data_IF_476097988256
#
_entry.id   IF_476097988256
#
_cell.length_a   1.000
_cell.length_b   1.000
_cell.length_c   1.000
_cell.angle_alpha   90.00
_cell.angle_beta   90.00
_cell.angle_gamma   90.00
#
_symmetry.space_group_name_H-M   'P 1'
#
loop_
_entity.id
_entity.type
_entity.pdbx_description
1 polymer ?
#
# COMPACT_ATOMS: atom_id res chain seq x y z
N UNK A 1 4.79 28.63 0.19
CA UNK A 1 3.39 28.84 -0.61
C UNK A 1 3.81 27.92 -1.88
N UNK A 2 4.77 27.68 -2.04
CA UNK A 2 4.96 26.87 -3.36
C UNK A 2 4.43 25.04 -2.75
N UNK A 3 4.70 24.83 -2.19
CA UNK A 3 4.54 23.32 -1.29
C UNK A 3 3.17 23.12 -1.31
N UNK A 4 2.48 24.30 -0.42
CA UNK A 4 1.22 24.16 -0.03
C UNK A 4 0.26 23.94 -1.29
N UNK A 5 0.53 24.81 -2.47
CA UNK A 5 -0.27 24.86 -3.45
C UNK A 5 -0.06 23.43 -4.12
N UNK A 6 1.41 22.93 -3.82
CA UNK A 6 1.68 21.84 -4.86
C UNK A 6 0.92 20.77 -3.74
N UNK A 7 0.94 20.43 -2.56
CA UNK A 7 0.38 19.35 -2.03
C UNK A 7 -1.32 19.26 -2.08
N UNK A 8 -2.01 20.63 -2.16
CA UNK A 8 -3.34 20.91 -2.68
C UNK A 8 -3.96 20.94 -3.67
N UNK A 9 -2.51 20.51 -4.98
CA UNK A 9 -3.40 20.09 -5.88
C UNK A 9 -3.17 18.81 -5.84
N UNK A 10 -2.09 18.03 -5.52
CA UNK A 10 -2.31 16.56 -5.34
C UNK A 10 -3.38 16.47 -4.74
N UNK A 11 -4.11 16.67 -3.40
CA UNK A 11 -5.16 16.40 -2.92
C UNK A 11 -6.62 16.42 -3.97
N UNK A 12 -6.56 17.66 -4.22
CA UNK A 12 -7.87 18.40 -5.39
C UNK A 12 -7.70 17.34 -6.48
N UNK A 13 -6.92 17.37 -7.11
CA UNK A 13 -6.55 16.96 -8.34
C UNK A 13 -6.19 15.81 -8.98
N UNK A 14 -6.44 14.85 -7.54
CA UNK A 14 -5.73 13.54 -8.05
C UNK A 14 -6.56 12.41 -9.17
N UNK A 15 -8.01 13.12 -8.72
CA UNK A 15 -8.88 12.56 -10.01
C UNK A 15 -8.99 12.90 -11.11
N UNK A 16 -8.77 13.99 -11.21
CA UNK A 16 -8.56 14.93 -12.13
C UNK A 16 -8.12 14.25 -13.56
N UNK A 17 -8.56 13.99 -14.50
CA UNK A 17 -7.92 13.31 -16.28
C UNK A 17 -8.94 14.20 -17.06
N UNK A 18 -8.22 14.07 -18.18
CA UNK A 18 -8.98 14.57 -19.44
C UNK A 18 -8.20 13.34 -20.57
N UNK A 19 -8.72 12.84 -21.42
CA UNK A 19 -8.75 11.90 -22.16
C UNK A 19 -7.82 13.08 -23.81
N UNK A 20 -6.46 12.67 -23.44
CA UNK A 20 -5.28 13.08 -24.56
C UNK A 20 -6.41 12.38 -26.14
N UNK A 21 -6.06 13.76 -27.45
CA UNK A 21 -5.80 13.10 -28.61
C UNK A 21 -5.49 11.40 -28.55
N UNK A 22 -4.54 11.22 -28.45
CA UNK A 22 -3.81 9.76 -27.64
C UNK A 22 -4.71 8.80 -27.30
N UNK A 23 -5.56 9.03 -26.53
CA UNK A 23 -6.25 8.42 -25.50
C UNK A 23 -7.63 7.96 -26.67
N UNK A 24 -8.13 8.75 -27.29
CA UNK A 24 -9.37 9.20 -28.32
C UNK A 24 -8.73 8.22 -29.13
N UNK A 25 -7.75 7.92 -29.73
CA UNK A 25 -6.98 7.74 -31.09
C UNK A 25 -6.93 6.26 -30.50
N UNK A 26 -6.69 5.62 -29.29
CA UNK A 26 -6.25 4.59 -28.91
C UNK A 26 -7.48 3.79 -28.77
N UNK A 27 -8.54 4.34 -28.06
CA UNK A 27 -9.73 4.20 -27.61
C UNK A 27 -10.84 3.69 -29.17
N UNK A 28 -10.55 4.24 -30.25
CA UNK A 28 -11.23 4.50 -31.35
C UNK A 28 -10.64 3.33 -32.23
N UNK A 29 -8.80 2.80 -32.09
CA UNK A 29 -8.77 1.87 -32.42
C UNK A 29 -8.39 0.55 -32.22
N UNK A 30 -8.71 0.54 -30.51
CA UNK A 30 -8.36 -1.19 -30.13
C UNK A 30 -9.82 -1.50 -29.30
N UNK A 31 -10.25 -0.14 -28.98
CA UNK A 31 -11.78 -0.67 -28.51
C UNK A 31 -11.45 0.01 -26.88
N UNK A 32 -12.55 0.41 -25.91
CA UNK A 32 -12.70 0.69 -24.59
C UNK A 32 -11.57 -0.72 -24.07
N UNK A 33 -11.99 -1.97 -23.98
CA UNK A 33 -11.81 -3.15 -22.96
C UNK A 33 -10.10 -2.72 -23.47
N UNK A 34 -9.61 -2.91 -24.39
CA UNK A 34 -8.39 -3.09 -24.73
C UNK A 34 -7.60 -1.25 -24.42
N UNK A 35 -8.24 -0.40 -23.84
CA UNK A 35 -7.57 0.77 -23.59
C UNK A 35 -7.73 0.45 -22.04
N UNK A 36 -8.47 0.09 -21.48
CA UNK A 36 -8.77 0.17 -20.31
C UNK A 36 -7.45 -0.79 -19.80
N UNK A 37 -7.36 -2.12 -19.99
CA UNK A 37 -6.13 -3.15 -19.81
C UNK A 37 -5.28 -2.09 -20.24
N UNK A 38 -4.69 -1.53 -20.95
CA UNK A 38 -3.52 -0.76 -21.59
C UNK A 38 -2.67 0.17 -20.41
N UNK A 39 -4.01 0.90 -19.80
CA UNK A 39 -3.98 1.90 -18.97
C UNK A 39 -3.90 1.03 -17.33
N UNK A 40 -4.19 -0.40 -17.04
CA UNK A 40 -3.53 -1.15 -16.30
C UNK A 40 -2.07 -0.97 -16.51
N UNK A 41 -1.90 -1.63 -17.57
CA UNK A 41 -0.38 -2.34 -18.14
C UNK A 41 0.54 -1.12 -17.88
N UNK A 42 0.09 0.11 -17.81
CA UNK A 42 1.34 1.04 -18.08
C UNK A 42 2.65 1.24 -17.49
N UNK A 43 3.49 1.60 -17.86
CA UNK A 43 5.19 1.33 -17.45
C UNK A 43 5.17 2.87 -16.71
N UNK A 44 4.35 4.17 -16.87
CA UNK A 44 4.28 4.79 -15.88
C UNK A 44 4.49 4.38 -14.22
N UNK A 45 3.62 3.62 -13.90
CA UNK A 45 3.19 3.14 -12.78
C UNK A 45 3.35 1.86 -12.55
N UNK A 46 3.96 1.01 -13.47
CA UNK A 46 4.26 -0.69 -13.29
C UNK A 46 6.12 -0.49 -13.39
N UNK A 47 6.24 -1.26 -12.31
CA UNK A 47 8.22 -1.20 -11.53
C UNK A 47 8.46 -2.79 -12.02
N UNK A 48 7.26 -3.67 -12.15
CA UNK A 48 8.12 -5.13 -12.72
C UNK A 48 7.10 -5.45 -13.81
N UNK A 49 7.88 -6.58 -14.48
CA UNK A 49 6.89 -7.54 -15.33
C UNK A 49 5.75 -8.11 -15.18
N UNK A 50 4.72 -8.19 -15.92
CA UNK A 50 3.92 -8.48 -15.85
C UNK A 50 3.92 -10.36 -15.99
N UNK A 51 3.29 -11.57 -15.01
CA UNK A 51 3.33 -12.58 -15.03
C UNK A 51 1.53 -12.64 -15.88
N UNK A 52 1.89 -13.94 -15.89
CA UNK A 52 0.76 -14.50 -16.83
C UNK A 52 -0.42 -14.46 -16.06
N UNK A 53 -0.29 -14.96 -14.92
CA UNK A 53 -1.73 -14.89 -13.96
C UNK A 53 -2.09 -13.78 -13.51
N UNK A 54 -1.57 -12.56 -13.97
CA UNK A 54 -2.03 -11.02 -13.45
C UNK A 54 -2.48 -10.60 -14.62
N UNK A 55 -1.90 -11.36 -15.92
CA UNK A 55 -2.54 -10.74 -16.98
C UNK A 55 -4.38 -11.05 -17.13
N UNK A 56 -4.01 -12.27 -16.97
CA UNK A 56 -5.59 -12.99 -16.62
C UNK A 56 -6.01 -12.37 -15.76
N UNK A 57 -5.71 -12.42 -14.81
CA UNK A 57 -6.68 -11.69 -14.15
C UNK A 57 -7.57 -10.67 -14.44
N UNK A 58 -6.46 -9.53 -14.59
CA UNK A 58 -6.82 -8.14 -15.37
C UNK A 58 -7.74 -8.54 -16.66
N UNK A 59 -7.61 -9.05 -17.62
CA UNK A 59 -8.59 -9.38 -19.00
C UNK A 59 -9.79 -9.73 -18.17
N UNK A 60 -9.53 -10.52 -17.42
CA UNK A 60 -11.10 -11.04 -17.13
C UNK A 60 -12.07 -10.53 -15.69
N UNK A 61 -11.44 -9.20 -15.51
CA UNK A 61 -11.93 -8.59 -14.43
C UNK A 61 -12.38 -7.19 -15.23
N UNK A 62 -11.68 -6.61 -16.46
CA UNK A 62 -12.00 -5.75 -17.24
C UNK A 62 -13.30 -6.36 -17.92
N UNK A 63 -12.76 -7.84 -18.52
CA UNK A 63 -14.25 -8.35 -19.82
C UNK A 63 -15.32 -8.26 -18.53
N UNK A 64 -15.73 -8.90 -17.21
CA UNK A 64 -16.73 -9.33 -15.82
C UNK A 64 -17.34 -7.23 -16.20
N UNK A 65 -15.88 -6.62 -15.56
CA UNK A 65 -16.69 -5.21 -15.14
C UNK A 65 -17.82 -4.44 -16.65
N UNK A 66 -17.05 -4.81 -17.79
CA UNK A 66 -17.85 -4.27 -18.60
C UNK A 66 -19.14 -4.89 -19.25
N UNK A 67 -19.48 -6.30 -19.28
CA UNK A 67 -20.28 -6.90 -19.94
C UNK A 67 -21.24 -6.91 -19.14
N UNK A 68 -21.02 -6.52 -17.61
CA UNK A 68 -22.08 -6.47 -16.53
C UNK A 68 -22.38 -5.37 -16.35
N UNK A 69 -21.64 -3.87 -16.57
CA UNK A 69 -21.81 -2.64 -16.34
C UNK A 69 -21.88 -1.96 -14.92
N UNK A 70 -20.61 -2.58 -14.25
CA UNK A 70 -19.99 -2.65 -12.70
C UNK A 70 -18.68 -1.79 -12.89
N UNK A 71 -18.13 -0.94 -11.75
CA UNK A 71 -16.92 -0.89 -11.51
C UNK A 71 -15.98 -1.48 -11.72
N UNK A 72 -14.76 -1.14 -12.19
CA UNK A 72 -13.33 -2.16 -12.33
C UNK A 72 -13.07 -2.29 -10.76
N UNK A 73 -12.87 -3.34 -10.06
CA UNK A 73 -12.66 -3.50 -8.86
C UNK A 73 -10.95 -3.41 -8.93
N UNK A 74 -10.03 -2.81 -8.20
CA UNK A 74 -8.88 -2.91 -8.10
C UNK A 74 -8.61 -2.89 -6.39
N UNK A 75 -7.67 -4.00 -5.99
CA UNK A 75 -7.00 -4.17 -4.47
C UNK A 75 -6.15 -3.66 -4.30
N UNK A 76 -5.85 -3.49 -3.48
CA UNK A 76 -4.47 -2.66 -2.28
C UNK A 76 -4.05 -3.37 -1.11
N UNK A 77 -3.83 -5.00 -1.17
CA UNK A 77 -3.53 -5.24 0.47
C UNK A 77 -2.46 -4.72 1.27
N UNK A 78 -2.52 -4.80 2.67
CA UNK A 78 -1.75 -3.83 3.30
C UNK A 78 -2.00 -4.04 5.17
N UNK A 79 -1.23 -4.02 5.71
CA UNK A 79 -0.84 -3.98 7.08
C UNK A 79 -1.84 -3.11 7.79
N UNK A 80 -2.81 -3.30 8.81
CA UNK A 80 -3.74 -2.10 9.87
C UNK A 80 -2.62 -1.65 10.50
N UNK A 81 -1.36 -0.94 10.57
CA UNK A 81 -0.99 -0.08 10.94
C UNK A 81 0.39 0.32 10.66
N UNK A 82 0.78 1.72 11.77
CA UNK A 82 1.95 2.38 10.91
C UNK A 82 3.04 1.72 11.60
N UNK A 83 4.35 1.65 10.99
CA UNK A 83 5.56 1.07 12.08
C UNK A 83 5.86 1.59 13.02
N UNK A 84 6.28 0.86 14.20
CA UNK A 84 6.54 1.78 15.70
C UNK A 84 7.41 2.10 15.58
N UNK A 85 8.42 2.36 14.82
CA UNK A 85 9.94 3.17 14.11
C UNK A 85 9.84 4.25 14.01
N UNK A 86 8.78 5.07 12.99
CA UNK A 86 8.77 5.86 12.62
C UNK A 86 7.89 6.47 13.48
N UNK A 87 8.38 7.96 13.25
CA UNK A 87 7.91 8.93 14.12
C UNK A 87 6.42 9.22 14.14
N UNK A 88 5.87 9.23 13.13
CA UNK A 88 4.06 9.08 12.75
C UNK A 88 3.27 8.00 13.52
N UNK A 89 3.66 7.05 14.21
CA UNK A 89 3.36 5.72 14.69
C UNK A 89 2.25 6.04 16.09
N UNK A 90 1.18 5.52 15.93
CA UNK A 90 0.65 4.55 14.95
C UNK A 90 -0.11 5.27 13.81
N UNK A 91 -0.20 6.58 13.79
CA UNK A 91 -1.29 7.28 12.60
C UNK A 91 -0.63 7.34 11.32
N UNK A 92 -1.45 7.65 10.36
CA UNK A 92 -1.55 7.53 8.45
C UNK A 92 -0.58 9.26 8.57
N UNK A 93 0.28 9.20 7.57
CA UNK A 93 1.46 10.35 7.58
C UNK A 93 1.42 11.05 5.54
N UNK A 94 1.83 11.61 5.36
CA UNK A 94 2.59 12.13 4.32
C UNK A 94 2.64 10.84 3.22
N UNK A 95 3.01 9.42 3.27
CA UNK A 95 3.33 8.80 3.12
C UNK A 95 2.51 8.08 2.49
N UNK A 96 1.08 7.67 3.14
CA UNK A 96 -0.72 7.52 2.97
C UNK A 96 -0.95 8.42 2.12
N UNK A 97 -0.46 9.41 2.44
CA UNK A 97 -1.40 11.07 1.26
C UNK A 97 -0.71 10.67 -0.11
N UNK A 98 0.45 10.32 0.10
CA UNK A 98 1.45 10.05 -1.71
C UNK A 98 0.44 9.17 -2.10
N UNK A 99 0.71 7.78 -1.36
CA UNK A 99 0.35 6.71 -2.20
C UNK A 99 -1.36 6.89 -2.68
N UNK A 100 -2.56 7.27 -1.31
CA UNK A 100 -3.18 7.90 -1.72
C UNK A 100 -3.58 8.55 -3.26
N UNK A 101 -2.80 9.20 -3.83
CA UNK A 101 -2.87 10.58 -4.78
C UNK A 101 -2.20 9.90 -5.89
N UNK A 102 -1.63 8.99 -5.83
CA UNK A 102 -0.60 8.54 -6.57
C UNK A 102 -1.62 7.30 -7.73
N UNK A 103 -1.90 6.21 -6.57
CA UNK A 103 -3.35 5.39 -6.88
C UNK A 103 -4.64 5.84 -7.37
N UNK A 104 -5.16 7.44 -7.11
CA UNK A 104 -6.02 7.79 -7.72
C UNK A 104 -5.78 8.26 -9.06
N UNK A 105 -4.48 9.10 -9.10
CA UNK A 105 -4.41 9.28 -10.52
C UNK A 105 -3.74 8.38 -11.57
N UNK A 106 -3.36 7.00 -11.05
CA UNK A 106 -2.99 5.70 -11.59
C UNK A 106 -4.50 5.23 -12.39
N UNK A 107 -5.50 5.60 -11.81
CA UNK A 107 -6.85 4.84 -12.61
C UNK A 107 -8.01 5.98 -12.64
N UNK A 108 -7.27 7.30 -12.65
CA UNK A 108 -8.54 8.53 -13.19
C UNK A 108 -8.51 8.15 -14.49
N UNK A 109 -7.76 7.92 -15.76
CA UNK A 109 -7.57 7.62 -16.81
C UNK A 109 -9.22 6.86 -17.10
N UNK A 110 -9.24 5.29 -16.41
CA UNK A 110 -9.98 4.88 -16.42
C UNK A 110 -11.35 5.23 -16.25
N UNK A 111 -11.40 5.66 -15.09
CA UNK A 111 -12.56 6.06 -14.71
C UNK A 111 -13.64 7.54 -15.69
N UNK A 112 -12.27 8.46 -16.34
CA UNK A 112 -12.86 8.97 -17.52
C UNK A 112 -13.66 8.65 -18.52
N UNK A 113 -12.71 7.34 -18.94
CA UNK A 113 -12.90 6.47 -19.99
C UNK A 113 -14.64 5.89 -20.04
N UNK A 114 -15.00 4.75 -18.95
CA UNK A 114 -15.53 4.37 -19.02
C UNK A 114 -16.25 4.86 -17.57
N UNK A 115 -17.51 4.76 -17.97
CA UNK A 115 -18.97 5.22 -17.15
C UNK A 115 -18.83 4.58 -15.82
N UNK A 116 -18.64 3.64 -15.59
CA UNK A 116 -18.73 2.74 -14.47
C UNK A 116 -17.68 3.07 -13.08
N UNK A 117 -16.85 3.29 -14.11
CA UNK A 117 -15.29 3.67 -13.10
C UNK A 117 -14.65 2.49 -12.42
N UNK A 118 -14.41 2.72 -11.44
CA UNK A 118 -13.59 2.05 -10.32
C UNK A 118 -13.49 2.45 -9.53
N UNK A 119 -13.89 0.91 -8.29
CA UNK A 119 -14.04 0.48 -7.16
C UNK A 119 -12.18 0.45 -6.45
N UNK A 120 -11.68 1.00 -5.80
CA UNK A 120 -10.47 0.96 -5.11
C UNK A 120 -10.38 0.35 -3.68
N UNK A 121 -10.01 -0.65 -3.29
CA UNK A 121 -10.11 -1.25 -2.03
C UNK A 121 -8.96 -1.43 -1.73
N UNK A 122 -8.72 -0.76 -0.19
CA UNK A 122 -7.20 -0.98 0.68
C UNK A 122 -8.02 -2.27 1.28
N UNK A 123 -7.15 -3.16 1.49
CA UNK A 123 -7.74 -4.50 2.28
C UNK A 123 -6.59 -4.56 3.05
N UNK A 124 -6.94 -4.39 4.20
CA UNK A 124 -6.44 -3.84 5.48
C UNK A 124 -6.10 -5.36 6.44
N UNK A 125 -4.90 -6.01 6.66
CA UNK A 125 -5.19 -6.96 7.35
C UNK A 125 -4.93 -6.61 9.31
N UNK A 126 -6.04 -6.75 9.84
CA UNK A 126 -5.88 -5.96 11.02
C UNK A 126 -5.40 -7.05 12.67
N UNK A 127 -6.03 -8.20 11.88
CA UNK A 127 -5.35 -9.16 12.97
C UNK A 127 -3.72 -9.50 13.16
N UNK A 128 -3.43 -9.49 11.72
CA UNK A 128 -1.64 -10.05 12.18
C UNK A 128 -1.26 -9.04 12.90
N UNK A 129 -1.43 -7.51 13.13
CA UNK A 129 -0.07 -6.70 13.78
C UNK A 129 -0.53 -7.02 15.26
N UNK A 130 -1.23 -7.55 15.51
CA UNK A 130 -2.32 -7.68 17.18
C UNK A 130 -1.17 -8.96 17.14
N UNK A 131 -1.28 -9.72 16.61
CA UNK A 131 -0.78 -11.26 16.87
C UNK A 131 -0.07 -11.55 16.87
N UNK A 132 1.20 -10.87 16.24
CA UNK A 132 2.52 -11.10 15.99
C UNK A 132 3.60 -9.35 15.99
N UNK A 133 2.67 -8.90 15.49
CA UNK A 133 4.27 -7.42 15.51
C UNK A 133 4.36 -6.82 17.09
N UNK A 134 3.06 -7.78 18.45
CA UNK A 134 2.93 -6.96 19.22
C UNK A 134 2.56 -5.64 19.77
N UNK A 135 1.92 -5.30 18.36
CA UNK A 135 0.92 -3.92 18.31
C UNK A 135 -0.25 -4.16 19.48
N UNK A 136 -1.10 -2.95 20.17
CA UNK A 136 -2.19 -3.26 20.37
C UNK A 136 -3.32 -2.72 19.60
N UNK A 137 -4.75 -3.25 20.14
CA UNK A 137 -5.48 -2.99 19.28
C UNK A 137 -6.26 -1.38 19.13
N UNK A 138 -5.36 -0.53 20.13
CA UNK A 138 -5.70 0.90 20.33
C UNK A 138 -4.73 1.58 18.61
N UNK A 139 -3.58 1.24 18.72
CA UNK A 139 -2.31 1.24 17.86
C UNK A 139 -3.03 0.85 15.97
N UNK A 140 -3.62 -0.38 16.20
CA UNK A 140 -4.31 -0.96 14.88
C UNK A 140 -5.37 -0.04 14.33
N UNK A 141 -6.19 0.29 15.43
CA UNK A 141 -7.56 1.06 15.57
C UNK A 141 -7.21 2.88 15.14
N UNK A 142 -6.43 3.36 15.40
CA UNK A 142 -5.76 4.50 15.83
C UNK A 142 -4.90 4.92 13.93
N UNK A 143 -4.48 3.72 13.35
CA UNK A 143 -3.81 3.44 12.09
C UNK A 143 -5.25 3.83 11.23
N UNK A 144 -5.91 2.95 11.82
CA UNK A 144 -7.37 2.77 10.40
C UNK A 144 -8.06 3.79 10.35
N UNK A 145 -8.27 4.84 11.37
CA UNK A 145 -9.20 5.83 11.57
C UNK A 145 -8.62 7.14 11.21
N UNK A 146 -7.19 7.14 11.12
CA UNK A 146 -6.35 8.02 10.83
C UNK A 146 -6.30 7.76 9.10
N UNK A 147 -6.22 6.76 8.76
CA UNK A 147 -6.18 6.45 6.93
C UNK A 147 -7.90 6.62 6.30
N UNK A 148 -8.60 6.22 7.45
CA UNK A 148 -10.20 6.67 6.57
C UNK A 148 -10.24 8.12 6.79
N UNK A 149 -9.79 9.08 8.04
CA UNK A 149 -9.86 10.21 7.70
C UNK A 149 -9.40 11.43 6.52
N UNK A 150 -8.35 10.45 6.16
CA UNK A 150 -6.98 10.97 5.24
C UNK A 150 -8.42 10.34 3.99
N UNK A 151 -8.57 9.25 3.63
CA UNK A 151 -10.09 9.14 2.43
C UNK A 151 -10.66 9.98 2.28
N UNK A 152 -11.43 10.42 3.51
CA UNK A 152 -12.70 11.51 3.34
C UNK A 152 -12.12 12.32 2.80
N UNK A 153 -10.84 13.14 3.18
CA UNK A 153 -10.09 14.27 2.51
C UNK A 153 -10.22 13.98 1.00
N UNK A 154 -10.24 12.88 0.02
CA UNK A 154 -10.11 12.79 -0.85
C UNK A 154 -10.85 12.55 -1.42
N UNK A 155 -11.84 12.07 -0.90
CA UNK A 155 -13.17 11.57 -1.55
C UNK A 155 -14.00 13.08 -1.86
N UNK A 156 -14.22 14.40 -0.89
CA UNK A 156 -14.82 15.85 -1.27
C UNK A 156 -14.34 15.88 -2.32
N UNK A 157 -13.31 15.67 -2.91
CA UNK A 157 -12.80 16.09 -5.07
C UNK A 157 -12.87 15.08 -5.65
N UNK A 158 -13.53 13.97 -5.38
CA UNK A 158 -13.34 12.74 -6.49
C UNK A 158 -14.11 12.71 -7.49
N UNK A 159 -13.90 12.61 -8.66
CA UNK A 159 -15.26 11.96 -9.79
C UNK A 159 -15.96 10.90 -9.12
N UNK A 160 -17.38 10.90 -8.88
CA UNK A 160 -18.60 10.44 -8.47
C UNK A 160 -18.11 9.05 -8.91
N UNK A 161 -17.71 8.57 -9.75
CA UNK A 161 -17.74 7.08 -10.39
C UNK A 161 -15.92 6.50 -9.96
N UNK A 162 -15.02 7.25 -9.03
CA UNK A 162 -14.03 6.69 -7.88
C UNK A 162 -14.29 6.52 -7.28
N UNK A 163 -14.33 5.34 -6.74
CA UNK A 163 -14.90 5.16 -5.03
C UNK A 163 -13.70 4.41 -4.60
N UNK A 164 -13.28 4.54 -3.40
CA UNK A 164 -12.21 4.44 -2.62
C UNK A 164 -12.77 3.66 -1.40
N UNK A 165 -12.88 2.32 -0.49
CA UNK A 165 -12.97 1.80 0.77
C UNK A 165 -11.87 0.96 1.21
N UNK A 166 -12.25 0.85 2.23
CA UNK A 166 -11.58 -0.11 3.34
C UNK A 166 -12.68 -1.39 3.79
N UNK A 167 -11.80 -2.61 3.43
CA UNK A 167 -11.92 -3.71 3.89
C UNK A 167 -10.96 -4.51 4.38
N UNK A 168 -11.88 -4.85 5.71
CA UNK A 168 -10.91 -5.98 6.64
C UNK A 168 -10.55 -7.09 6.28
N UNK A 169 -9.65 -7.97 6.87
CA UNK A 169 -9.68 -9.26 7.12
C UNK A 169 -10.85 -9.84 7.82
N UNK A 170 -10.99 -9.03 9.03
CA UNK A 170 -12.37 -9.37 10.57
C UNK A 170 -13.77 -9.56 9.89
N UNK A 171 -14.11 -8.75 8.75
CA UNK A 171 -14.82 -7.88 7.60
C UNK A 171 -15.68 -9.66 7.14
N UNK A 172 -14.59 -10.03 6.31
CA UNK A 172 -15.25 -11.30 5.66
C UNK A 172 -14.97 -12.76 6.62
N UNK A 173 -14.66 -12.64 7.89
CA UNK A 173 -14.76 -13.83 8.67
C UNK A 173 -15.27 -13.47 9.80
N UNK A 174 -16.18 -14.75 10.72
CA UNK A 174 -16.34 -14.43 12.15
C UNK A 174 -15.11 -14.83 12.95
N UNK A 175 -14.59 -14.17 13.93
CA UNK A 175 -13.31 -14.08 14.81
C UNK A 175 -13.28 -15.81 14.79
N UNK A 176 -14.27 -16.35 15.17
CA UNK A 176 -14.32 -17.88 15.10
C UNK A 176 -14.04 -18.40 14.09
N UNK A 177 -14.04 -18.72 13.16
CA UNK A 177 -14.01 -19.05 11.44
C UNK A 177 -12.41 -18.47 11.06
N UNK A 178 -12.03 -17.27 11.33
CA UNK A 178 -10.86 -16.65 11.11
C UNK A 178 -9.83 -17.32 11.94
N UNK A 179 -10.08 -17.49 13.20
CA UNK A 179 -8.95 -18.64 14.02
C UNK A 179 -8.97 -19.91 13.53
N UNK A 180 -9.80 -20.43 13.10
CA UNK A 180 -9.89 -21.87 12.76
C UNK A 180 -8.97 -22.15 11.29
N UNK A 181 -8.86 -20.90 10.53
CA UNK A 181 -8.22 -20.92 9.39
C UNK A 181 -6.86 -20.43 9.20
N UNK A 182 -6.58 -20.07 10.32
CA UNK A 182 -4.95 -19.06 11.21
C UNK A 182 -4.59 -20.59 11.39
N UNK A 183 -5.48 -21.49 12.40
CA UNK A 183 -4.38 -22.53 12.99
C UNK A 183 -4.17 -23.62 11.68
N UNK A 184 -4.79 -23.79 10.60
CA UNK A 184 -4.66 -24.67 10.09
C UNK A 184 -3.76 -24.01 8.85
N UNK A 185 -4.03 -22.93 8.37
CA UNK A 185 -2.54 -22.18 7.77
C UNK A 185 -1.54 -21.87 8.33
N UNK A 186 -1.34 -22.08 9.78
CA UNK A 186 -0.11 -22.04 10.45
C UNK A 186 0.50 -23.60 10.54
N UNK A 187 -0.09 -24.52 10.82
CA UNK A 187 0.30 -25.98 10.44
C UNK A 187 0.85 -26.05 9.02
N UNK A 188 0.25 -25.40 8.01
CA UNK A 188 1.22 -25.51 6.60
C UNK A 188 2.16 -24.64 6.68
N UNK A 189 2.46 -23.48 7.41
CA UNK A 189 3.31 -22.29 6.86
C UNK A 189 4.38 -23.06 7.64
N UNK A 190 4.09 -23.67 9.22
CA UNK A 190 5.55 -24.51 9.44
C UNK A 190 5.98 -25.68 8.72
N UNK A 191 4.91 -26.29 7.91
CA UNK A 191 5.83 -27.52 6.85
C UNK A 191 6.23 -26.94 5.92
N UNK A 192 6.42 -25.55 5.05
CA UNK A 192 6.12 -25.22 4.06
C UNK A 192 8.11 -24.01 4.38
N UNK A 193 8.10 -23.75 5.70
CA UNK A 193 9.38 -22.35 5.96
C UNK A 193 10.75 -23.28 6.04
N UNK A 194 10.61 -24.29 6.74
CA UNK A 194 11.55 -25.35 6.66
C UNK A 194 12.21 -25.66 5.60
N UNK A 195 11.05 -25.76 4.45
CA UNK A 195 11.68 -26.39 3.34
C UNK A 195 12.31 -25.40 2.30
N UNK A 196 11.57 -24.06 2.76
CA UNK A 196 12.48 -22.97 1.83
C UNK A 196 14.00 -23.21 1.39
N UNK A 197 14.37 -22.26 0.46
CA UNK A 197 15.64 -21.63 0.38
C UNK A 197 16.19 -20.47 1.39
N UNK A 198 17.51 -21.42 2.15
CA UNK A 198 17.31 -20.71 3.65
C UNK A 198 17.59 -18.92 3.08
N UNK A 199 17.83 -18.00 1.79
CA UNK A 199 18.20 -16.58 1.75
C UNK A 199 16.52 -16.69 2.07
N UNK A 200 15.67 -17.38 1.71
CA UNK A 200 13.78 -17.28 1.80
C UNK A 200 13.83 -16.63 3.29
N UNK A 201 13.99 -17.66 4.36
CA UNK A 201 13.73 -17.73 5.31
C UNK A 201 14.61 -16.79 6.12
N UNK A 202 15.98 -16.39 5.68
CA UNK A 202 16.22 -15.09 6.48
C UNK A 202 15.99 -14.47 6.15
N UNK A 203 15.26 -13.83 4.70
CA UNK A 203 14.60 -12.38 4.38
C UNK A 203 13.06 -12.28 5.32
N UNK A 204 12.53 -13.51 5.83
CA UNK A 204 10.96 -13.30 6.53
C UNK A 204 11.85 -13.29 7.99
N UNK A 205 12.73 -14.22 8.65
CA UNK A 205 13.21 -13.63 9.75
C UNK A 205 13.63 -12.36 9.85
N UNK A 206 14.63 -11.72 9.09
CA UNK A 206 14.76 -10.33 9.18
C UNK A 206 13.89 -9.41 8.84
N UNK A 207 12.77 -9.67 8.27
CA UNK A 207 10.96 -8.59 8.57
C UNK A 207 10.66 -8.85 9.85
N UNK A 208 10.46 -10.27 10.05
CA UNK A 208 9.58 -10.11 11.01
C UNK A 208 10.38 -9.45 12.45
N UNK A 209 11.26 -8.99 12.68
CA UNK A 209 12.91 -8.74 13.42
C UNK A 209 12.25 -7.08 13.58
N UNK A 210 11.81 -7.18 11.72
CA UNK A 210 11.98 -5.33 11.77
C UNK A 210 10.49 -4.82 12.35
N UNK A 211 9.34 -5.63 12.49
CA UNK A 211 7.59 -5.49 12.43
C UNK A 211 7.91 -5.53 13.88
N UNK A 212 8.19 -6.57 14.39
CA UNK A 212 8.57 -6.77 16.24
C UNK A 212 8.21 -5.73 17.25
N UNK A 213 7.39 -4.74 17.52
CA UNK A 213 7.37 -3.98 18.91
C UNK A 213 7.88 -4.91 19.95
N UNK A 214 9.05 -4.80 20.58
CA UNK A 214 10.02 -5.61 21.74
C UNK A 214 9.66 -5.52 23.03
N UNK A 215 8.94 -3.64 23.04
CA UNK A 215 8.50 -2.85 24.34
C UNK A 215 6.91 -2.77 24.13
N UNK A 216 5.81 -3.57 23.08
CA UNK A 216 4.88 -3.76 22.86
C UNK A 216 3.52 -3.83 23.70
N UNK A 217 2.41 -4.69 23.66
CA UNK A 217 1.58 -4.92 24.41
C UNK A 217 2.60 -5.56 25.46
N UNK A 218 2.88 -6.79 25.12
CA UNK A 218 3.74 -7.54 25.81
C UNK A 218 4.86 -7.03 26.11
N UNK A 219 6.02 -6.53 27.01
CA UNK A 219 7.68 -6.24 27.49
C UNK A 219 8.09 -7.41 27.27
N UNK A 220 8.46 -7.80 25.77
CA UNK A 220 9.62 -8.58 25.53
C UNK A 220 11.04 -8.32 25.56
N UNK A 221 11.40 -7.19 25.53
CA UNK A 221 13.24 -6.43 26.02
C UNK A 221 13.34 -7.56 27.26
N UNK A 222 12.81 -7.64 28.02
CA UNK A 222 13.26 -8.90 29.39
C UNK A 222 13.16 -10.52 28.46
N UNK A 223 13.29 -11.07 27.69
CA UNK A 223 12.97 -11.80 27.42
C UNK A 223 14.48 -12.42 26.77
N UNK A 224 14.66 -13.72 27.48
CA UNK A 224 16.03 -14.39 26.93
C UNK A 224 16.25 -14.60 25.47
N UNK A 225 17.15 -14.80 24.93
CA UNK A 225 17.33 -14.57 23.23
C UNK A 225 16.61 -15.70 22.41
N UNK A 226 16.91 -17.07 23.32
CA UNK A 226 15.83 -17.97 22.45
C UNK A 226 14.27 -17.69 22.85
N UNK A 227 13.47 -16.93 23.64
CA UNK A 227 12.53 -17.24 24.24
C UNK A 227 12.33 -15.76 22.91
N UNK A 228 13.24 -15.02 22.38
CA UNK A 228 12.77 -13.79 21.25
C UNK A 228 13.05 -14.12 20.06
N UNK A 229 14.19 -15.41 20.24
CA UNK A 229 14.02 -16.12 18.54
C UNK A 229 12.48 -16.61 18.24
N UNK A 230 11.52 -17.76 19.70
CA UNK A 230 10.45 -18.45 18.83
C UNK A 230 9.36 -17.31 19.19
N UNK A 231 9.26 -15.75 19.53
CA UNK A 231 8.56 -14.67 19.12
C UNK A 231 9.04 -14.66 17.39
N UNK A 232 9.91 -14.14 17.32
CA UNK A 232 10.69 -14.09 15.56
C UNK A 232 9.72 -15.25 14.57
N UNK A 233 10.00 -16.50 14.70
CA UNK A 233 9.35 -17.68 14.12
C UNK A 233 8.13 -17.54 14.10
N UNK A 234 7.53 -17.23 15.56
CA UNK A 234 6.10 -17.14 15.66
C UNK A 234 5.53 -16.05 14.68
N UNK A 235 6.60 -14.89 14.30
CA UNK A 235 5.81 -13.80 13.52
C UNK A 235 6.29 -14.34 11.93
N UNK A 236 7.02 -14.73 11.77
CA UNK A 236 7.45 -15.59 9.99
C UNK A 236 5.98 -16.25 9.64
N UNK A 237 5.72 -17.96 11.01
CA UNK A 237 4.78 -18.21 10.46
C UNK A 237 3.11 -17.76 10.35
N UNK A 238 3.10 -16.49 11.48
CA UNK A 238 1.97 -16.00 11.50
C UNK A 238 1.89 -14.52 9.86
N UNK A 239 2.51 -14.07 9.32
CA UNK A 239 2.74 -13.98 8.24
C UNK A 239 2.64 -13.97 6.96
N UNK A 240 2.95 -15.42 7.15
CA UNK A 240 2.63 -16.72 6.00
C UNK A 240 1.62 -17.04 5.65
N UNK A 241 1.15 -17.74 6.90
CA UNK A 241 -0.19 -17.98 7.27
C UNK A 241 -1.44 -17.21 6.69
N UNK A 242 -1.23 -16.03 6.89
CA UNK A 242 -2.25 -14.93 6.61
C UNK A 242 -2.37 -14.46 5.02
N UNK A 243 -0.61 -13.82 5.18
CA UNK A 243 -0.43 -13.68 3.01
C UNK A 243 -0.51 -14.51 2.00
N UNK A 244 -0.26 -16.13 2.23
CA UNK A 244 0.16 -17.17 1.94
C UNK A 244 -0.74 -18.22 1.79
N UNK A 245 -1.96 -18.11 2.98
CA UNK A 245 -3.11 -19.37 3.09
C UNK A 245 -3.80 -18.73 2.40
N UNK A 246 -4.61 -17.50 3.53
CA UNK A 246 -6.17 -17.28 4.05
C UNK A 246 -6.21 -16.29 2.85
N UNK A 247 -5.26 -14.74 2.58
CA UNK A 247 -5.30 -13.93 1.50
C UNK A 247 -5.44 -14.58 0.02
N UNK A 248 -4.82 -15.59 0.31
CA UNK A 248 -4.82 -16.38 -1.30
C UNK A 248 -5.67 -17.10 -2.17
N UNK A 249 -6.86 -17.55 -0.87
CA UNK A 249 -8.35 -18.13 -0.86
C UNK A 249 -8.99 -17.24 -1.28
N UNK A 250 -8.74 -15.62 -0.86
CA UNK A 250 -9.46 -14.92 -1.32
C UNK A 250 -9.79 -14.47 -2.67
N UNK A 251 -8.47 -14.91 -3.31
CA UNK A 251 -8.02 -14.11 -4.96
C UNK A 251 -9.50 -14.90 -5.88
N UNK A 252 -9.99 -15.45 -5.52
CA UNK A 252 -11.11 -15.28 -6.46
C UNK A 252 -12.19 -14.18 -6.34
N UNK A 253 -12.34 -14.36 -5.22
CA UNK A 253 -13.10 -13.04 -4.89
C UNK A 253 -12.33 -11.26 -5.54
N UNK A 254 -11.71 -11.27 -5.86
CA UNK A 254 -10.70 -10.27 -6.16
C UNK A 254 -10.65 -9.61 -7.89
N UNK A 255 -10.85 -8.37 -8.01
CA UNK A 255 -10.46 -8.05 -9.14
C UNK A 255 -8.90 -7.64 -9.95
N UNK A 256 -8.42 -6.86 -9.81
CA UNK A 256 -7.06 -6.35 -10.67
C UNK A 256 -6.52 -5.82 -8.88
N UNK A 257 -5.62 -6.98 -8.98
CA UNK A 257 -4.76 -7.05 -7.46
C UNK A 257 -3.05 -5.72 -7.76
N UNK A 258 -2.69 -4.88 -6.93
CA UNK A 258 -2.19 -3.85 -6.69
C UNK A 258 -1.14 -4.36 -5.79
N UNK A 259 0.09 -4.64 -5.91
CA UNK A 259 1.27 -4.72 -5.08
C UNK A 259 2.55 -3.85 -5.17
N UNK A 260 3.23 -3.31 -4.09
CA UNK A 260 4.55 -2.58 -3.90
C UNK A 260 5.67 -3.34 -4.11
N UNK A 261 5.32 -4.62 -4.01
CA UNK A 261 6.24 -5.86 -4.62
C UNK A 261 6.15 -6.67 -5.54
N UNK A 262 7.02 -7.48 -6.15
CA UNK A 262 6.70 -8.66 -7.40
C UNK A 262 5.97 -9.43 -6.89
N UNK A 263 5.02 -10.03 -6.89
CA UNK A 263 4.49 -11.01 -6.36
C UNK A 263 3.28 -11.75 -8.19
N UNK A 264 3.43 -13.06 -8.10
CA UNK A 264 2.22 -13.85 -8.90
C UNK A 264 1.18 -12.88 -8.93
N UNK A 265 0.42 -12.89 -9.77
CA UNK A 265 -1.01 -12.23 -9.77
C UNK A 265 -1.22 -10.91 -9.46
N UNK A 266 -0.39 -10.21 -9.04
CA UNK A 266 -0.21 -8.71 -8.93
C UNK A 266 0.27 -7.82 -9.79
N UNK A 267 -0.59 -6.31 -9.99
CA UNK A 267 0.41 -5.79 -11.07
C UNK A 267 1.39 -4.93 -9.88
N UNK A 268 2.67 -5.24 -9.88
CA UNK A 268 3.89 -4.96 -9.07
C UNK A 268 3.79 -2.87 -9.63
N UNK A 269 3.49 -2.26 -8.77
CA UNK A 269 3.22 -0.62 -8.81
C UNK A 269 4.48 0.12 -8.00
N UNK A 270 4.46 1.19 -8.31
CA UNK A 270 5.40 2.18 -6.91
C UNK A 270 4.29 2.24 -6.05
N UNK A 271 4.50 2.89 -4.57
CA UNK A 271 3.81 4.01 -3.75
C UNK A 271 3.83 4.90 -4.57
N UNK A 272 4.73 5.72 -4.66
CA UNK A 272 4.60 7.02 -5.55
C UNK A 272 5.38 6.49 -7.29
N UNK A 273 5.46 8.18 -7.56
CA UNK A 273 6.64 7.44 -8.79
C UNK A 273 7.99 7.53 -8.54
N UNK A 274 8.01 7.71 -7.41
CA UNK A 274 9.98 7.54 -6.96
C UNK A 274 10.10 6.52 -6.19
N UNK A 275 9.41 5.87 -5.37
CA UNK A 275 9.11 4.57 -4.22
C UNK A 275 8.78 3.67 -4.34
N UNK A 276 8.78 2.31 -4.33
CA UNK A 276 8.17 1.30 -3.85
C UNK A 276 7.89 0.84 -2.13
N UNK A 277 8.29 1.73 -1.55
CA UNK A 277 8.83 1.43 -0.50
C UNK A 277 7.31 1.36 0.47
N UNK A 278 6.66 0.49 1.06
CA UNK A 278 5.34 0.64 2.01
C UNK A 278 4.97 1.68 2.62
N UNK A 279 3.82 2.33 2.09
CA UNK A 279 3.49 3.94 3.08
C UNK A 279 3.19 3.86 4.22
N UNK A 280 2.49 2.27 4.97
CA UNK A 280 2.09 2.23 6.02
C UNK A 280 3.94 1.28 6.78
N UNK A 281 5.19 1.90 5.92
CA UNK A 281 6.51 1.49 7.18
C UNK A 281 7.31 2.55 6.69
N UNK A 282 7.01 3.33 5.96
CA UNK A 282 8.02 4.55 6.17
C UNK A 282 7.13 5.88 6.12
N UNK A 283 8.27 6.65 5.96
CA UNK A 283 7.78 8.11 6.02
C UNK A 283 7.71 8.78 4.91
N UNK A 284 6.41 10.14 4.24
CA UNK A 284 6.72 10.74 2.95
C UNK A 284 7.21 11.92 3.39
N UNK A 285 8.12 12.52 2.43
CA UNK A 285 8.56 13.67 2.30
C UNK A 285 8.58 14.24 0.79
N UNK A 286 9.36 15.15 0.34
CA UNK A 286 9.51 15.60 -0.95
C UNK A 286 10.79 15.79 -1.64
N UNK A 287 11.13 15.75 -2.20
CA UNK A 287 12.22 15.96 -3.62
C UNK A 287 12.06 16.61 -4.07
N UNK A 288 12.85 18.27 -4.10
CA UNK A 288 12.82 19.61 -5.14
C UNK A 288 13.75 19.64 -5.86
N UNK A 289 13.65 19.45 -7.08
CA UNK A 289 14.64 19.44 -8.22
C UNK A 289 14.08 20.33 -9.58
N UNK A 290 14.86 21.80 -9.94
CA UNK A 290 14.22 22.22 -11.06
C UNK A 290 13.07 23.38 -10.50
N UNK A 291 12.57 23.19 -8.91
CA UNK A 291 11.60 24.08 -9.15
C UNK A 291 10.10 22.70 -8.84
N UNK A 292 10.26 21.82 -9.05
CA UNK A 292 9.80 21.00 -9.09
C UNK A 292 9.43 19.53 -7.95
N UNK A 293 8.23 19.26 -7.47
CA UNK A 293 8.62 18.48 -6.15
C UNK A 293 8.12 17.26 -6.70
N UNK A 294 8.57 16.30 -5.58
CA UNK A 294 8.39 14.73 -6.29
C UNK A 294 8.36 14.04 -5.01
N UNK A 295 7.14 13.67 -4.83
CA UNK A 295 6.82 12.50 -3.74
C UNK A 295 7.65 11.20 -3.30
N UNK A 296 8.11 11.32 -2.69
CA UNK A 296 8.81 10.36 -2.20
C UNK A 296 8.11 9.61 -0.73
N UNK A 297 8.22 7.93 -0.52
CA UNK A 297 8.18 7.28 0.77
C UNK A 297 9.64 6.53 1.33
N UNK A 298 10.12 6.91 1.98
CA UNK A 298 11.38 6.41 2.95
C UNK A 298 10.87 5.51 3.39
N UNK A 299 11.48 4.02 3.51
CA UNK A 299 12.27 3.17 4.59
C UNK A 299 12.80 3.38 5.55
N UNK A 300 12.47 2.88 6.83
CA UNK A 300 13.20 3.10 8.46
C UNK A 300 14.62 3.62 8.23
N UNK A 301 15.19 2.71 7.12
CA UNK A 301 16.83 3.08 7.00
C UNK A 301 16.87 4.37 5.92
N UNK A 302 16.08 4.18 4.88
CA UNK A 302 16.31 5.54 4.16
C UNK A 302 16.31 6.99 4.63
N UNK A 303 15.09 7.03 5.30
CA UNK A 303 14.43 7.98 6.78
C UNK A 303 15.72 8.57 7.62
N UNK A 304 16.25 7.21 8.48
CA UNK A 304 17.62 7.66 9.20
C UNK A 304 18.55 8.30 8.70
N UNK A 305 19.09 7.48 6.92
CA UNK A 305 20.48 8.30 6.07
C UNK A 305 19.30 9.44 6.03
N UNK A 306 18.28 9.85 5.79
CA UNK A 306 18.27 11.01 4.95
C UNK A 306 18.13 12.28 6.18
N UNK A 307 18.13 11.82 7.12
CA UNK A 307 17.98 12.54 8.43
C UNK A 307 19.36 13.50 8.49
N UNK A 308 20.66 12.75 8.33
CA UNK A 308 21.75 13.53 7.94
C UNK A 308 21.67 14.25 6.61
N UNK A 309 21.40 14.32 5.40
CA UNK A 309 20.60 15.69 4.39
C UNK A 309 20.41 16.57 4.99
N UNK A 310 20.63 18.02 4.55
CA UNK A 310 20.19 19.11 4.67
C UNK A 310 18.69 19.06 3.89
N UNK A 311 17.48 19.50 4.54
CA UNK A 311 16.50 19.92 4.07
C UNK A 311 15.76 21.00 4.72
N UNK A 312 14.79 20.79 4.12
CA UNK A 312 13.78 21.77 5.00
C UNK A 312 12.23 21.49 5.86
N UNK A 313 12.18 21.84 6.49
CA UNK A 313 10.85 21.82 7.17
C UNK A 313 10.14 22.55 6.83
N UNK A 314 8.76 21.98 6.08
CA UNK A 314 7.75 23.37 5.67
C UNK A 314 6.32 23.13 6.38
N UNK A 315 5.98 24.15 7.01
CA UNK A 315 4.55 24.20 7.47
C UNK A 315 3.32 23.70 6.24
N UNK A 316 2.37 22.73 6.46
CA UNK A 316 1.75 22.40 5.84
C UNK A 316 0.42 22.55 6.41
N UNK A 317 -0.90 23.17 5.23
CA UNK A 317 -2.24 22.99 6.43
C UNK A 317 -3.51 22.43 5.27
N UNK A 318 -2.71 21.43 4.52
CA UNK A 318 -3.43 20.43 3.26
C UNK A 318 -4.87 19.64 4.27
N UNK A 319 -4.00 18.82 5.19
CA UNK A 319 -4.48 18.04 5.50
C UNK A 319 -4.55 18.44 6.97
N UNK A 320 -5.60 18.78 8.04
CA UNK A 320 -5.34 18.97 9.41
C UNK A 320 -4.65 18.00 10.58
N UNK A 321 -4.37 18.24 11.57
CA UNK A 321 -3.40 17.79 12.87
C UNK A 321 -2.11 17.55 12.69
N UNK A 322 -1.34 17.28 13.45
CA UNK A 322 0.00 17.69 13.63
C UNK A 322 0.81 16.50 12.88
N UNK A 323 0.29 15.31 12.95
CA UNK A 323 1.12 15.14 11.66
C UNK A 323 1.37 15.39 10.37
N UNK A 324 0.54 15.98 9.92
CA UNK A 324 0.97 16.84 8.41
C UNK A 324 0.89 18.11 8.75
N UNK A 325 1.31 18.70 9.92
CA UNK A 325 0.97 20.06 9.96
C UNK A 325 2.95 20.69 9.56
N UNK A 326 3.80 19.66 9.23
CA UNK A 326 4.98 19.89 8.71
C UNK A 326 5.42 18.82 7.45
N UNK A 327 5.74 19.46 6.53
CA UNK A 327 6.69 17.68 5.46
C UNK A 327 8.12 18.65 4.95
N UNK A 328 8.98 17.23 5.45
CA UNK A 328 10.14 17.82 4.57
C UNK A 328 10.21 17.96 3.21
N UNK A 329 11.67 18.69 2.79
CA UNK A 329 11.54 19.01 1.52
C UNK A 329 12.87 18.80 1.10
N UNK A 330 13.75 17.51 0.41
CA UNK A 330 15.08 17.60 0.16
C UNK A 330 15.06 17.96 -1.31
N UNK A 331 16.54 18.98 -1.45
CA UNK A 331 16.99 19.54 -2.21
C UNK A 331 17.29 19.09 -3.43
N UNK A 332 17.29 17.49 -3.84
CA UNK A 332 17.35 16.63 -4.29
C UNK A 332 16.63 15.33 -4.61
N UNK A 333 17.23 14.56 -5.74
CA UNK A 333 16.70 13.32 -5.40
C UNK A 333 17.68 12.54 -5.07
N UNK A 334 17.35 11.33 -4.36
CA UNK A 334 18.22 10.57 -3.52
C UNK A 334 18.58 9.61 -4.08
N UNK A 335 19.98 9.27 -4.04
CA UNK A 335 20.15 7.98 -4.63
C UNK A 335 20.23 6.98 -3.73
N UNK A 336 20.24 5.73 -3.80
CA UNK A 336 20.35 4.64 -3.26
C UNK A 336 20.76 3.36 -3.36
N UNK A 337 21.60 3.99 -4.84
CA UNK A 337 22.39 2.61 -5.48
C UNK A 337 23.13 2.60 -4.91
N UNK A 338 24.01 3.15 -4.17
CA UNK A 338 24.90 2.88 -3.30
C UNK A 338 25.11 2.42 -1.89
N UNK A 339 24.12 1.88 -1.26
CA UNK A 339 23.90 1.36 -0.27
C UNK A 339 24.31 0.22 -0.35
#
# INVERSE_FOLDING_TARGET
MKVQTYLTNLLQGAGEYSLTEQDVDLINRVGLQDYITAKLFSKKYRKWRLDEQSIKLVTREVDEALAKGRPIEVFFAQGSYKLWRVASAPMANWAEFFNLAYLISYLAPIAVAYKHGVSLTYYFLTILPQTHNNLSETEVISYLESFQDLMDRFEEYLPSNINIKIERDADAYSRRKYNNLLKKALLLADKKFYKWPKTKQDDYIRRARLNIKWDGVEDWTKLREEQKEKQVERAVLYEYAATQVILEKDKERRGVILSTLPKEDAIGIGSTSTSIAKHWVGEGVLEESGGVFYPRILSPSQYEYAAGIRHKSITAKVIPGEIFAKIEVYPRHFDFSQK
#
